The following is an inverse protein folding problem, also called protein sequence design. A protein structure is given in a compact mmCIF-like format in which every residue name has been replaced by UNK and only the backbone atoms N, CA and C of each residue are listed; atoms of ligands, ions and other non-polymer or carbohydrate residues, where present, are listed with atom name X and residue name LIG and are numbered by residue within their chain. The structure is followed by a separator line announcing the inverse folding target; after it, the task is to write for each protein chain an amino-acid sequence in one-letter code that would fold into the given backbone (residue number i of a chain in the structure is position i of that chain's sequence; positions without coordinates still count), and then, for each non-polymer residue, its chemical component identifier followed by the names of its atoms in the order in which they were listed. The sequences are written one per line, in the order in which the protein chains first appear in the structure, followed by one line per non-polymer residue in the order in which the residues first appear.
data_IF_549940310360
#
_entry.id   IF_549940310360
#
_cell.length_a   1.000
_cell.length_b   1.000
_cell.length_c   1.000
_cell.angle_alpha   90.00
_cell.angle_beta   90.00
_cell.angle_gamma   90.00
#
_symmetry.space_group_name_H-M   'P 1'
#
loop_
_entity.id
_entity.type
_entity.pdbx_description
1 polymer ?
#
# COMPACT_ATOMS: atom_id res chain seq x y z
N UNK A 1 -51.41 -11.55 17.67
CA UNK A 1 -51.07 -11.97 16.41
C UNK A 1 -49.75 -10.29 16.28
N UNK A 2 -50.28 -9.61 16.99
CA UNK A 2 -49.63 -8.18 17.34
C UNK A 2 -48.31 -8.37 17.25
N UNK A 3 -47.84 -9.01 18.69
CA UNK A 3 -46.55 -8.86 18.70
C UNK A 3 -45.28 -9.56 18.68
N UNK A 4 -46.05 -10.94 17.75
CA UNK A 4 -45.11 -11.76 17.30
C UNK A 4 -44.21 -10.92 15.47
N UNK A 5 -44.84 -9.91 14.81
CA UNK A 5 -45.14 -9.44 13.72
C UNK A 5 -44.24 -7.97 14.09
N UNK A 6 -44.34 -7.45 15.27
CA UNK A 6 -43.54 -6.13 15.34
C UNK A 6 -41.83 -6.69 15.64
N UNK A 7 -41.72 -8.12 16.49
CA UNK A 7 -40.82 -8.94 17.10
C UNK A 7 -40.02 -8.90 15.35
N UNK A 8 -40.65 -9.76 14.45
CA UNK A 8 -40.15 -10.04 12.99
C UNK A 8 -39.62 -8.72 12.61
N UNK A 9 -40.26 -7.92 12.28
CA UNK A 9 -39.88 -6.26 11.31
C UNK A 9 -38.46 -6.30 12.57
N UNK A 10 -38.80 -6.30 13.40
CA UNK A 10 -37.30 -5.34 14.61
C UNK A 10 -36.46 -6.49 14.12
N UNK A 11 -36.24 -7.62 14.05
CA UNK A 11 -35.47 -8.41 14.29
C UNK A 11 -34.84 -8.33 11.90
N UNK A 12 -35.66 -7.95 11.22
CA UNK A 12 -35.39 -7.75 9.95
C UNK A 12 -34.52 -6.56 9.85
N UNK A 13 -35.71 -5.47 10.14
CA UNK A 13 -34.37 -4.16 10.14
C UNK A 13 -33.13 -4.27 10.67
N UNK A 14 -33.12 -4.69 12.01
CA UNK A 14 -31.23 -4.93 12.31
C UNK A 14 -30.59 -5.82 11.75
N UNK A 15 -30.80 -6.76 10.89
CA UNK A 15 -30.23 -7.42 9.90
C UNK A 15 -29.83 -6.59 8.60
N UNK A 16 -30.62 -5.60 8.30
CA UNK A 16 -30.61 -5.04 7.43
C UNK A 16 -29.24 -3.91 7.44
N UNK A 17 -29.56 -3.71 8.64
CA UNK A 17 -28.70 -2.51 9.05
C UNK A 17 -27.21 -3.17 9.42
N UNK A 18 -27.00 -4.15 9.77
CA UNK A 18 -25.87 -5.08 10.18
C UNK A 18 -25.16 -5.28 9.03
N UNK A 19 -25.80 -5.29 7.92
CA UNK A 19 -25.39 -6.01 6.37
C UNK A 19 -24.61 -4.77 5.96
N UNK A 20 -25.03 -3.68 6.44
CA UNK A 20 -25.08 -2.60 5.27
C UNK A 20 -22.76 -2.06 5.89
N UNK A 21 -22.71 -1.92 7.01
CA UNK A 21 -21.23 -1.69 8.04
C UNK A 21 -20.15 -2.43 7.07
N UNK A 22 -20.70 -3.70 6.62
CA UNK A 22 -19.02 -4.56 6.40
C UNK A 22 -18.65 -3.80 4.95
N UNK A 23 -19.66 -3.13 3.67
CA UNK A 23 -19.26 -3.30 2.40
C UNK A 23 -18.66 -2.18 2.10
N UNK A 24 -18.83 -1.26 2.72
CA UNK A 24 -17.83 0.27 2.28
C UNK A 24 -16.60 0.17 2.07
N UNK A 25 -16.14 -0.62 3.57
CA UNK A 25 -14.22 -0.57 3.93
C UNK A 25 -14.22 -2.05 2.74
N UNK A 26 -14.71 -3.22 2.45
CA UNK A 26 -13.97 -4.37 1.40
C UNK A 26 -13.76 -3.54 -0.04
N UNK A 27 -15.05 -2.68 -0.35
CA UNK A 27 -14.98 -1.93 -2.06
C UNK A 27 -13.82 -1.27 -1.87
N UNK A 28 -13.36 -0.17 -0.69
CA UNK A 28 -12.05 0.79 -0.91
C UNK A 28 -10.79 -0.20 -1.19
N UNK A 29 -10.87 -1.58 0.07
CA UNK A 29 -9.07 -2.27 -0.49
C UNK A 29 -9.83 -2.84 -1.72
N UNK A 30 -10.23 -3.74 -2.16
CA UNK A 30 -10.49 -3.59 -3.46
C UNK A 30 -10.40 -2.79 -4.61
N UNK A 31 -10.53 -2.11 -4.34
CA UNK A 31 -10.33 -0.61 -5.86
C UNK A 31 -9.11 -0.24 -5.69
N UNK A 32 -8.73 -0.21 -4.53
CA UNK A 32 -7.12 0.45 -3.95
C UNK A 32 -5.83 -0.86 -5.06
N UNK A 33 -6.14 -2.09 -4.72
CA UNK A 33 -5.23 -3.14 -4.70
C UNK A 33 -5.76 -3.07 -6.60
N UNK A 34 -6.78 -2.84 -6.81
CA UNK A 34 -6.97 -3.00 -8.60
C UNK A 34 -6.34 -1.65 -9.14
N UNK A 35 -6.08 -0.55 -8.58
CA UNK A 35 -5.58 0.67 -9.06
C UNK A 35 -3.79 0.49 -9.01
N UNK A 36 -3.28 -0.44 -7.78
CA UNK A 36 -2.17 -0.51 -7.56
C UNK A 36 -1.29 -1.78 -8.59
N UNK A 37 -2.29 -2.62 -8.96
CA UNK A 37 -2.31 -3.58 -9.88
C UNK A 37 -2.16 -3.01 -11.46
N UNK A 38 -3.01 -2.08 -11.64
CA UNK A 38 -2.96 -1.67 -13.06
C UNK A 38 -1.56 -0.74 -12.92
N UNK A 39 -1.39 0.08 -11.95
CA UNK A 39 0.19 1.22 -12.16
C UNK A 39 1.24 0.30 -12.32
N UNK A 40 0.97 -1.02 -11.72
CA UNK A 40 2.40 -2.45 -11.65
C UNK A 40 2.36 -2.36 -12.95
N UNK A 41 1.55 -2.63 -13.81
CA UNK A 41 1.44 -3.16 -14.97
C UNK A 41 1.19 -2.05 -15.96
N UNK A 42 1.49 -1.02 -15.88
CA UNK A 42 1.77 0.65 -16.98
C UNK A 42 3.34 0.54 -16.35
N UNK A 43 3.85 0.65 -15.12
CA UNK A 43 4.99 0.64 -15.13
C UNK A 43 6.24 -0.69 -15.38
N UNK A 44 5.57 -1.93 -15.60
CA UNK A 44 6.17 -3.01 -16.05
C UNK A 44 6.49 -2.69 -17.32
N UNK A 45 5.21 -2.50 -18.39
CA UNK A 45 5.45 -1.97 -19.67
C UNK A 45 6.29 -0.97 -19.87
N UNK A 46 6.48 0.01 -19.06
CA UNK A 46 7.20 1.57 -19.30
C UNK A 46 8.84 1.22 -19.26
N UNK A 47 9.22 0.13 -17.85
CA UNK A 47 10.21 -0.29 -17.88
C UNK A 47 10.96 -1.56 -18.08
N UNK A 48 10.44 -1.79 -19.36
CA UNK A 48 10.34 -3.65 -19.53
C UNK A 48 10.40 -4.72 -18.53
N UNK A 49 9.99 -4.41 -17.53
CA UNK A 49 9.91 -5.32 -16.39
C UNK A 49 9.40 -6.55 -17.00
N UNK A 50 10.04 -8.13 -16.79
CA UNK A 50 9.60 -9.31 -16.78
C UNK A 50 9.88 -10.10 -15.57
N UNK A 51 8.80 -10.91 -15.13
CA UNK A 51 9.63 -11.93 -13.93
C UNK A 51 9.51 -13.14 -14.07
N UNK A 52 10.37 -13.94 -13.54
CA UNK A 52 10.32 -15.49 -13.81
C UNK A 52 9.41 -16.47 -13.61
N UNK A 53 8.12 -15.73 -12.68
CA UNK A 53 7.35 -16.24 -12.26
C UNK A 53 5.84 -15.57 -11.52
N UNK A 54 4.44 -16.20 -11.16
CA UNK A 54 3.63 -15.09 -10.73
C UNK A 54 3.88 -15.18 -9.10
N UNK A 55 5.10 -15.32 -8.60
CA UNK A 55 5.29 -15.42 -6.80
C UNK A 55 6.00 -14.81 -7.27
N UNK A 56 7.09 -14.30 -8.01
CA UNK A 56 8.13 -13.05 -7.88
C UNK A 56 7.39 -12.01 -8.20
N UNK A 57 6.19 -11.89 -9.25
CA UNK A 57 5.64 -10.89 -9.67
C UNK A 57 5.12 -10.29 -8.20
N UNK A 58 4.05 -11.18 -7.45
CA UNK A 58 3.36 -10.82 -6.60
C UNK A 58 4.25 -10.39 -5.42
N UNK A 59 5.39 -11.25 -5.20
CA UNK A 59 6.34 -10.22 -4.18
C UNK A 59 6.92 -8.97 -4.87
N UNK A 60 6.85 -8.49 -5.72
CA UNK A 60 7.30 -7.55 -6.55
C UNK A 60 6.41 -6.22 -6.49
N UNK A 61 5.25 -6.98 -6.92
CA UNK A 61 3.51 -5.91 -6.96
C UNK A 61 3.81 -5.43 -5.23
N UNK A 62 3.89 -5.95 -4.07
CA UNK A 62 3.89 -5.75 -3.03
C UNK A 62 5.01 -4.39 -2.49
N UNK A 63 6.28 -4.78 -3.38
CA UNK A 63 7.30 -4.04 -2.78
C UNK A 63 6.80 -2.66 -3.57
N UNK A 64 6.34 -3.01 -4.97
CA UNK A 64 5.96 -1.66 -5.72
C UNK A 64 4.68 -1.01 -5.00
N UNK A 65 3.86 -1.40 -4.65
CA UNK A 65 2.82 -0.49 -3.76
C UNK A 65 3.49 0.37 -2.23
N UNK A 66 4.22 -0.76 -1.32
CA UNK A 66 5.26 0.22 -0.70
C UNK A 66 5.36 1.60 -0.92
N UNK A 67 6.37 1.23 -1.83
CA UNK A 67 7.33 2.43 -2.58
C UNK A 67 6.54 3.48 -2.99
N UNK A 68 5.43 3.21 -3.85
CA UNK A 68 3.63 3.66 -4.08
C UNK A 68 3.79 4.86 -3.28
N UNK A 69 3.26 4.71 -2.30
CA UNK A 69 2.82 4.75 -0.72
C UNK A 69 3.45 5.78 -0.21
N UNK A 70 4.86 5.09 -0.36
CA UNK A 70 5.71 6.09 0.31
C UNK A 70 6.26 7.74 -0.62
N UNK A 71 6.40 7.23 -2.20
CA UNK A 71 6.13 8.52 -2.52
C UNK A 71 5.27 9.58 -2.67
N UNK A 72 3.63 9.02 -2.53
CA UNK A 72 2.43 9.64 -2.51
C UNK A 72 2.35 10.70 -0.98
N UNK A 73 3.24 9.67 -0.01
CA UNK A 73 3.26 10.29 1.52
C UNK A 73 4.42 11.37 1.51
N UNK A 74 5.02 11.43 0.68
CA UNK A 74 6.52 12.23 0.95
C UNK A 74 5.85 13.17 -0.13
N UNK A 75 5.54 12.77 -1.30
CA UNK A 75 5.05 14.40 -1.80
C UNK A 75 4.22 15.26 -0.92
N UNK A 76 2.80 14.74 -0.70
CA UNK A 76 1.98 15.47 0.18
C UNK A 76 2.18 16.48 0.95
N UNK A 77 3.42 16.39 2.11
CA UNK A 77 4.45 16.68 2.81
C UNK A 77 4.02 18.51 2.64
N UNK A 78 4.26 19.22 1.40
CA UNK A 78 4.15 20.49 0.96
C UNK A 78 5.57 20.99 1.39
N UNK A 79 6.39 20.79 2.34
CA UNK A 79 7.39 21.12 2.48
C UNK A 79 8.73 20.38 1.68
N UNK A 80 8.77 19.80 0.56
CA UNK A 80 9.79 19.63 0.12
C UNK A 80 10.35 20.34 -1.55
N UNK A 81 11.88 20.20 -1.18
CA UNK A 81 12.38 20.75 -2.20
C UNK A 81 12.52 19.84 -4.05
N UNK A 82 12.14 18.66 -3.54
CA UNK A 82 12.22 18.00 -4.76
C UNK A 82 11.12 17.34 -4.24
N UNK A 83 10.41 16.56 -5.47
CA UNK A 83 9.30 15.80 -5.47
C UNK A 83 10.30 13.93 -5.95
N UNK A 84 9.39 12.92 -5.42
CA UNK A 84 9.83 11.33 -5.48
C UNK A 84 9.14 10.88 -6.67
N UNK A 85 9.17 9.88 -7.55
CA UNK A 85 8.22 9.16 -8.71
C UNK A 85 8.69 8.10 -8.56
N UNK A 86 8.30 7.08 -9.12
CA UNK A 86 8.14 5.85 -9.72
C UNK A 86 9.16 5.47 -10.51
N UNK A 87 10.07 4.78 -10.57
CA UNK A 87 11.71 5.12 -11.44
C UNK A 87 11.70 2.95 -11.60
N UNK A 88 13.18 3.53 -12.33
CA UNK A 88 13.27 1.39 -12.33
C UNK A 88 13.16 0.78 -11.29
N UNK A 89 13.61 0.96 -10.46
CA UNK A 89 14.22 0.28 -8.85
C UNK A 89 12.69 0.31 -8.49
N UNK A 90 11.84 0.90 -8.59
CA UNK A 90 10.20 0.89 -7.94
C UNK A 90 10.20 -0.03 -7.61
N UNK A 91 10.68 -1.75 -7.78
CA UNK A 91 9.81 -2.85 -7.52
C UNK A 91 11.14 -3.39 -6.49
N UNK A 92 11.88 -2.74 -6.09
CA UNK A 92 13.42 -3.37 -4.81
C UNK A 92 13.30 -2.48 -3.64
N UNK A 93 13.45 -3.39 -2.92
CA UNK A 93 13.49 -2.86 -1.23
C UNK A 93 14.95 -2.04 -1.43
N UNK A 94 15.26 -1.30 0.00
CA UNK A 94 16.17 -0.69 -0.26
C UNK A 94 17.54 -1.24 0.18
N UNK A 95 17.36 -2.65 1.02
CA UNK A 95 18.87 -3.16 1.26
C UNK A 95 18.96 -3.92 -0.09
N UNK A 96 17.43 -4.33 -0.95
CA UNK A 96 18.09 -5.08 -2.42
C UNK A 96 18.99 -4.34 -3.61
N UNK A 97 18.11 -3.23 -3.26
CA UNK A 97 19.32 -1.86 -4.33
C UNK A 97 21.03 -1.39 -3.75
N UNK A 98 20.78 -1.70 -2.57
CA UNK A 98 21.80 -0.98 -1.83
C UNK A 98 23.02 -2.32 -1.96
N UNK A 99 22.42 -3.53 -2.27
CA UNK A 99 23.22 -5.00 -2.25
C UNK A 99 23.74 -4.93 -3.64
N UNK A 100 22.98 -4.58 -4.80
CA UNK A 100 23.20 -4.85 -6.58
C UNK A 100 23.81 -3.97 -7.01
N UNK A 101 23.36 -2.32 -6.03
CA UNK A 101 23.87 -1.16 -7.03
C UNK A 101 24.77 -0.19 -6.79
N UNK A 102 24.89 -0.08 -5.20
CA UNK A 102 25.74 0.48 -4.65
C UNK A 102 27.23 0.16 -4.29
N UNK A 103 27.67 -0.92 -4.52
CA UNK A 103 28.65 -1.44 -3.57
C UNK A 103 28.84 -1.22 -2.54
N UNK A 104 27.75 -1.20 -1.75
CA UNK A 104 28.50 -0.40 0.05
C UNK A 104 27.97 -1.96 1.20
N UNK A 105 29.15 -2.24 1.55
CA UNK A 105 28.89 -3.11 2.25
C UNK A 105 28.44 -2.51 3.93
N UNK A 106 26.85 -3.00 4.12
CA UNK A 106 26.77 -2.41 5.90
C UNK A 106 26.51 -3.78 6.53
N UNK A 107 27.62 -3.15 7.37
CA UNK A 107 28.20 -4.00 8.71
C UNK A 107 26.51 -3.80 9.40
N UNK A 108 25.79 -4.62 8.99
CA UNK A 108 24.51 -4.49 10.82
C UNK A 108 24.20 -3.40 10.04
N UNK A 109 22.34 -2.93 10.67
CA UNK A 109 21.77 -1.68 10.64
C UNK A 109 22.34 -1.60 12.34
N UNK A 110 22.98 -0.24 12.50
CA UNK A 110 23.21 1.21 13.52
C UNK A 110 21.72 1.28 13.92
N UNK A 111 21.42 1.04 14.94
CA UNK A 111 19.72 1.83 14.85
C UNK A 111 19.50 3.47 14.55
N UNK A 112 18.91 3.66 13.77
CA UNK A 112 18.68 5.18 13.52
C UNK A 112 17.97 6.08 14.91
N UNK A 113 18.79 6.56 15.76
CA UNK A 113 18.73 7.48 17.18
C UNK A 113 17.89 8.73 16.29
N UNK A 114 16.58 8.58 16.66
CA UNK A 114 15.63 9.37 16.67
C UNK A 114 15.62 10.66 17.65
N UNK A 115 16.92 11.74 17.41
CA UNK A 115 17.21 12.74 18.19
C UNK A 115 15.76 13.64 18.28
N UNK A 116 14.85 13.07 18.84
CA UNK A 116 13.81 14.45 18.69
C UNK A 116 14.13 15.87 19.73
N UNK A 117 14.65 16.59 19.06
CA UNK A 117 15.30 18.16 19.41
C UNK A 117 13.69 18.60 19.20
N UNK A 118 12.99 19.16 20.74
CA UNK A 118 12.61 19.56 21.72
C UNK A 118 12.91 21.02 21.52
N UNK A 119 12.11 22.13 20.99
CA UNK A 119 12.56 23.90 21.21
C UNK A 119 11.64 24.11 21.87
N UNK A 120 11.95 24.71 23.07
CA UNK A 120 11.11 25.37 23.74
C UNK A 120 11.34 26.86 23.43
#
# INVERSE_FOLDING_TARGET
MGISVQTKHVIAVCAVMLWTCAFPAMSRTLYDQSSAVAAHQDWMTQFERAYADDAEKEKRLKIFVKNLEYIEKFNSGGNKSYTLGLNQFSDLTVEEFIASYTGLKINSPRPRSSTATRLS
#
